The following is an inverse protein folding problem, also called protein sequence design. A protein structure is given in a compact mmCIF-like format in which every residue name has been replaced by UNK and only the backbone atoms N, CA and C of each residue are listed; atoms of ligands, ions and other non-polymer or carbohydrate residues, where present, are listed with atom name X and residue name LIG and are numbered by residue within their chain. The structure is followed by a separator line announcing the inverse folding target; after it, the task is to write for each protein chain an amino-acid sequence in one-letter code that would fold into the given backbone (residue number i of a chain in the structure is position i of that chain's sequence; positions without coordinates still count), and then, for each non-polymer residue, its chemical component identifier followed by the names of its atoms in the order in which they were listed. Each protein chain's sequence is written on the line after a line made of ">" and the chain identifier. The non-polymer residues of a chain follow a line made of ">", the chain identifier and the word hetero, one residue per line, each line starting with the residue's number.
data_IF_034640712166
#
_entry.id   IF_034640712166
#
_cell.length_a   1.000
_cell.length_b   1.000
_cell.length_c   1.000
_cell.angle_alpha   90.00
_cell.angle_beta   90.00
_cell.angle_gamma   90.00
#
_symmetry.space_group_name_H-M   'P 1'
#
loop_
_entity.id
_entity.type
_entity.pdbx_description
1 polymer ?
#
# COMPACT_ATOMS: atom_id res chain seq x y z
N UNK A 1 -32.59 -22.09 18.14
CA UNK A 1 -31.57 -21.66 16.68
C UNK A 1 -31.51 -20.80 16.72
N UNK A 2 -30.06 -19.76 17.74
CA UNK A 2 -30.56 -18.17 17.29
C UNK A 2 -30.15 -18.74 15.74
N UNK A 3 -30.50 -17.49 14.91
CA UNK A 3 -30.13 -17.39 13.37
C UNK A 3 -28.56 -16.15 13.02
N UNK A 4 -27.72 -16.71 13.60
CA UNK A 4 -26.78 -15.48 13.68
C UNK A 4 -26.42 -15.26 11.73
N UNK A 5 -26.66 -14.17 11.53
CA UNK A 5 -26.33 -13.33 10.16
C UNK A 5 -24.56 -13.44 10.03
N UNK A 6 -24.29 -14.14 9.51
CA UNK A 6 -22.83 -13.91 8.64
C UNK A 6 -22.67 -13.15 8.41
N UNK A 7 -23.16 -11.36 8.43
CA UNK A 7 -22.48 -10.32 7.56
C UNK A 7 -21.10 -9.81 8.07
N UNK A 8 -19.96 -10.01 6.94
CA UNK A 8 -18.80 -9.78 6.97
C UNK A 8 -18.87 -7.67 7.22
N UNK A 9 -19.18 -7.30 6.51
CA UNK A 9 -18.87 -5.75 6.40
C UNK A 9 -20.35 -5.29 6.70
N UNK A 10 -19.99 -4.18 7.24
CA UNK A 10 -21.31 -3.54 7.59
C UNK A 10 -20.67 -1.74 6.95
N UNK A 11 -21.64 -1.19 6.31
CA UNK A 11 -21.55 0.23 6.13
C UNK A 11 -22.85 1.42 6.61
N UNK A 12 -22.28 2.55 6.78
CA UNK A 12 -23.53 3.57 7.53
C UNK A 12 -23.04 4.86 6.49
N UNK A 13 -23.94 5.61 6.00
CA UNK A 13 -23.64 6.63 5.26
C UNK A 13 -24.97 7.89 5.51
N UNK A 14 -24.96 9.24 5.66
CA UNK A 14 -26.06 9.61 5.68
C UNK A 14 -26.35 10.22 4.14
N UNK A 15 -26.15 9.75 3.30
CA UNK A 15 -26.16 10.55 1.86
C UNK A 15 -25.68 11.59 1.86
N UNK A 16 -25.00 12.20 2.54
CA UNK A 16 -24.53 13.74 1.72
C UNK A 16 -23.64 13.60 0.78
N UNK A 17 -23.01 14.26 0.33
CA UNK A 17 -21.49 13.92 -1.07
C UNK A 17 -20.67 14.56 0.15
N UNK A 18 -19.11 13.73 0.13
CA UNK A 18 -18.29 14.09 0.82
C UNK A 18 -17.97 15.56 0.22
N UNK A 19 -17.76 16.40 1.33
CA UNK A 19 -16.56 17.41 1.16
C UNK A 19 -15.50 17.58 1.64
N UNK A 20 -14.82 18.27 0.76
CA UNK A 20 -13.19 18.79 1.79
C UNK A 20 -13.20 19.00 3.47
N UNK A 21 -14.53 20.12 3.57
CA UNK A 21 -14.85 20.42 4.93
C UNK A 21 -15.35 19.46 5.74
N UNK A 22 -15.62 18.20 5.51
CA UNK A 22 -16.30 17.35 5.91
C UNK A 22 -16.20 15.95 5.96
N UNK A 23 -14.56 16.10 5.76
CA UNK A 23 -13.79 14.60 5.41
C UNK A 23 -13.52 14.20 7.10
N UNK A 24 -13.60 14.54 8.08
CA UNK A 24 -13.41 13.92 9.30
C UNK A 24 -15.16 13.35 9.65
N UNK A 25 -16.10 14.27 9.21
CA UNK A 25 -17.19 14.04 9.45
C UNK A 25 -18.26 13.49 8.69
N UNK A 26 -18.24 13.22 7.76
CA UNK A 26 -19.58 13.36 7.06
C UNK A 26 -19.41 12.08 5.72
N UNK A 27 -20.05 11.27 5.54
CA UNK A 27 -19.51 10.06 4.34
C UNK A 27 -20.43 8.88 4.61
N UNK A 28 -19.02 7.98 4.01
CA UNK A 28 -19.49 7.06 4.15
C UNK A 28 -18.45 5.52 5.88
N UNK A 29 -19.25 5.57 6.53
CA UNK A 29 -18.86 4.90 7.46
C UNK A 29 -18.19 3.19 7.63
N UNK A 30 -17.48 2.52 7.21
CA UNK A 30 -17.44 1.28 7.09
C UNK A 30 -16.67 0.59 8.86
N UNK A 31 -17.14 -1.35 8.61
CA UNK A 31 -16.91 -1.69 9.30
C UNK A 31 -16.46 -3.10 9.01
N UNK A 32 -15.57 -3.35 9.33
CA UNK A 32 -15.64 -5.11 9.14
C UNK A 32 -15.67 -6.05 10.05
N UNK A 33 -16.78 -6.57 10.55
CA UNK A 33 -17.33 -6.84 12.16
C UNK A 33 -17.18 -8.37 11.71
N UNK A 34 -16.11 -8.94 11.30
CA UNK A 34 -15.74 -10.46 11.80
C UNK A 34 -15.02 -10.17 12.87
N UNK A 35 -13.66 -9.37 13.08
CA UNK A 35 -13.48 -9.54 14.31
C UNK A 35 -13.59 -7.92 14.99
N UNK A 36 -14.44 -8.21 16.82
CA UNK A 36 -14.97 -7.58 17.05
C UNK A 36 -13.94 -6.51 17.49
N UNK A 37 -12.58 -6.29 17.65
CA UNK A 37 -11.62 -5.03 18.24
C UNK A 37 -11.70 -4.21 16.99
N UNK A 38 -12.40 -4.49 15.24
CA UNK A 38 -12.32 -3.87 13.97
C UNK A 38 -13.44 -2.22 14.50
N UNK A 39 -12.60 -1.56 14.85
CA UNK A 39 -13.55 0.07 14.79
C UNK A 39 -14.08 0.65 13.13
N UNK A 40 -14.97 1.04 13.78
CA UNK A 40 -15.37 2.09 12.18
C UNK A 40 -14.38 2.72 12.04
N UNK A 41 -14.15 2.75 10.43
CA UNK A 41 -13.21 3.59 9.43
C UNK A 41 -14.01 4.41 8.44
N UNK A 42 -14.29 6.06 8.57
CA UNK A 42 -14.59 6.88 7.42
C UNK A 42 -13.76 6.58 6.18
N UNK A 43 -14.52 6.41 5.24
CA UNK A 43 -13.79 6.29 3.69
C UNK A 43 -14.58 7.65 2.49
N UNK A 44 -13.77 7.67 1.81
CA UNK A 44 -14.08 8.19 1.03
C UNK A 44 -14.87 8.29 -0.16
N UNK A 45 -15.26 7.10 0.16
CA UNK A 45 -15.71 6.23 -1.14
C UNK A 45 -16.78 5.09 -0.23
N UNK A 46 -17.23 3.91 -1.42
CA UNK A 46 -17.53 2.33 -1.35
C UNK A 46 -16.29 1.94 -2.19
N UNK A 47 -16.02 0.52 -1.00
CA UNK A 47 -15.59 -0.18 -2.03
C UNK A 47 -15.95 -0.78 -3.45
N UNK A 48 -14.70 -1.27 -3.96
CA UNK A 48 -15.44 -2.01 -5.18
C UNK A 48 -15.56 -3.31 -4.85
N UNK A 49 -16.87 -3.91 -5.50
CA UNK A 49 -17.13 -5.05 -5.28
C UNK A 49 -16.09 -6.54 -5.74
N UNK A 50 -14.94 -6.32 -5.98
CA UNK A 50 -13.70 -7.03 -6.40
C UNK A 50 -13.25 -6.53 -5.05
N UNK A 51 -13.11 -5.66 -4.38
CA UNK A 51 -12.28 -5.25 -3.00
C UNK A 51 -12.87 -5.60 -1.83
N UNK A 52 -14.21 -5.79 -1.74
CA UNK A 52 -15.21 -6.44 -1.11
C UNK A 52 -14.94 -7.94 -0.90
N UNK A 53 -14.79 -8.79 -2.24
CA UNK A 53 -14.59 -10.12 -2.16
C UNK A 53 -13.27 -10.36 -1.84
N UNK A 54 -11.93 -9.34 -1.94
CA UNK A 54 -10.70 -9.78 -1.71
C UNK A 54 -10.40 -9.86 -0.21
N UNK A 55 -11.36 -8.53 0.43
CA UNK A 55 -11.09 -8.64 1.76
C UNK A 55 -11.93 -9.87 2.74
N UNK A 56 -12.95 -10.26 1.72
CA UNK A 56 -13.50 -11.77 2.55
C UNK A 56 -12.57 -12.60 2.65
N UNK A 57 -11.97 -12.46 1.08
CA UNK A 57 -11.17 -14.14 1.06
C UNK A 57 -9.82 -13.93 1.92
N UNK A 58 -9.32 -12.75 2.81
CA UNK A 58 -8.45 -12.68 3.07
C UNK A 58 -8.26 -13.35 5.03
N UNK A 59 -7.43 -13.91 4.73
CA UNK A 59 -7.22 -14.29 5.89
C UNK A 59 -5.75 -13.76 6.74
N UNK A 60 -6.33 -12.94 7.45
CA UNK A 60 -5.31 -11.56 8.34
C UNK A 60 -4.41 -12.39 9.59
N UNK A 61 -5.41 -13.11 10.25
CA UNK A 61 -4.57 -13.82 11.41
C UNK A 61 -3.68 -14.86 10.86
N UNK A 62 -3.67 -15.74 9.53
CA UNK A 62 -2.77 -16.39 9.22
C UNK A 62 -1.59 -15.29 8.36
N UNK A 63 -1.65 -14.39 7.82
CA UNK A 63 -0.71 -13.43 7.35
C UNK A 63 -0.15 -13.17 8.36
N UNK A 64 -0.44 -12.44 9.71
CA UNK A 64 0.15 -11.98 10.37
C UNK A 64 1.14 -13.08 11.61
N UNK A 65 0.72 -14.38 11.04
CA UNK A 65 1.58 -15.38 11.88
C UNK A 65 2.65 -15.72 11.50
N UNK A 66 2.26 -16.18 9.69
CA UNK A 66 3.84 -16.08 8.97
C UNK A 66 4.36 -14.59 8.62
N UNK A 67 4.34 -13.77 8.81
CA UNK A 67 5.45 -12.68 9.27
C UNK A 67 5.70 -12.56 10.22
N UNK A 68 5.28 -13.16 11.61
CA UNK A 68 5.73 -13.01 12.60
C UNK A 68 6.80 -14.34 12.54
N UNK A 69 6.33 -15.91 12.06
CA UNK A 69 7.04 -16.94 12.50
C UNK A 69 8.11 -17.33 11.56
N UNK A 70 7.99 -16.54 10.09
CA UNK A 70 9.17 -16.80 8.49
C UNK A 70 10.05 -15.97 9.45
N UNK A 71 11.28 -16.55 8.78
CA UNK A 71 12.54 -15.96 9.08
C UNK A 71 12.66 -14.87 7.85
N UNK A 72 13.17 -13.85 8.12
CA UNK A 72 13.68 -12.93 6.79
C UNK A 72 14.58 -12.61 5.84
N UNK A 73 14.72 -13.67 4.86
CA UNK A 73 15.22 -13.79 3.84
C UNK A 73 15.06 -12.91 2.76
N UNK A 74 16.25 -12.24 1.58
CA UNK A 74 17.77 -13.00 1.89
C UNK A 74 18.54 -12.25 2.51
N UNK A 75 17.71 -10.94 3.61
CA UNK A 75 18.66 -9.93 4.28
C UNK A 75 19.74 -10.25 5.28
N UNK A 76 20.40 -11.91 5.85
CA UNK A 76 20.92 -12.62 6.74
C UNK A 76 22.05 -11.19 7.26
N UNK A 77 22.64 -10.65 5.65
CA UNK A 77 24.07 -10.12 6.04
C UNK A 77 23.60 -8.18 6.44
N UNK A 78 22.77 -7.94 6.94
CA UNK A 78 22.24 -6.54 7.16
C UNK A 78 20.90 -6.60 8.60
N UNK A 79 21.69 -6.80 9.70
CA UNK A 79 20.70 -7.17 11.06
C UNK A 79 19.80 -5.82 10.94
N UNK A 80 20.35 -4.53 11.08
CA UNK A 80 19.25 -3.67 10.88
C UNK A 80 18.38 -3.43 9.75
N UNK A 81 18.42 -4.09 8.66
CA UNK A 81 17.54 -4.62 7.89
C UNK A 81 16.41 -5.19 8.47
N UNK A 82 16.72 -6.28 8.89
CA UNK A 82 15.60 -7.06 9.38
C UNK A 82 15.06 -6.86 10.58
N UNK A 83 15.68 -6.04 11.59
CA UNK A 83 15.25 -5.30 12.22
C UNK A 83 14.12 -4.30 11.97
N UNK A 84 14.70 -3.16 11.03
CA UNK A 84 13.46 -2.68 10.56
C UNK A 84 12.30 -3.12 9.38
N UNK A 85 12.78 -4.31 8.99
CA UNK A 85 11.65 -5.39 8.53
C UNK A 85 10.61 -5.50 9.90
N UNK A 86 11.10 -6.49 10.69
CA UNK A 86 10.09 -6.89 11.95
C UNK A 86 9.73 -5.49 12.57
N UNK A 87 9.99 -4.86 12.33
CA UNK A 87 9.34 -3.20 13.15
C UNK A 87 8.04 -3.15 12.92
N UNK A 88 8.07 -3.45 11.40
CA UNK A 88 7.25 -2.42 10.85
C UNK A 88 6.10 -4.04 10.54
N UNK A 89 6.78 -4.73 10.51
CA UNK A 89 4.91 -5.79 10.44
C UNK A 89 4.44 -6.05 11.69
N UNK A 90 5.33 -6.23 12.86
CA UNK A 90 5.03 -5.90 14.35
C UNK A 90 3.81 -4.72 14.23
N UNK A 91 4.45 -4.01 13.71
CA UNK A 91 3.33 -2.28 13.92
C UNK A 91 2.09 -2.60 12.84
N UNK A 92 2.22 -3.16 11.81
CA UNK A 92 0.80 -3.76 10.72
C UNK A 92 -0.13 -4.79 11.86
N UNK A 93 0.83 -5.77 12.40
CA UNK A 93 0.09 -6.22 13.71
C UNK A 93 -0.66 -6.32 14.28
N UNK A 94 -0.35 -4.70 14.85
CA UNK A 94 -1.45 -3.96 15.71
C UNK A 94 -1.80 -2.88 15.41
N UNK A 95 -2.58 -3.09 13.89
CA UNK A 95 -3.33 -2.37 13.15
C UNK A 95 -2.97 -1.09 13.24
N UNK A 96 -1.37 -0.51 13.70
CA UNK A 96 -0.82 0.67 12.75
C UNK A 96 -1.18 0.63 11.31
N UNK A 97 -1.71 2.20 10.97
CA UNK A 97 -2.12 2.68 9.38
C UNK A 97 -0.95 3.35 9.35
N UNK A 98 -0.19 3.82 10.11
CA UNK A 98 0.93 5.11 9.62
C UNK A 98 2.10 4.30 10.44
N UNK A 99 3.00 3.99 9.68
CA UNK A 99 4.21 3.69 9.84
C UNK A 99 5.38 4.58 9.61
N UNK A 100 6.60 4.89 10.18
CA UNK A 100 7.42 5.84 9.51
C UNK A 100 8.84 4.70 10.07
N UNK A 101 9.73 4.82 9.06
CA UNK A 101 11.00 4.03 8.87
C UNK A 101 11.82 5.01 8.68
N UNK A 102 12.78 5.53 9.95
CA UNK A 102 13.84 6.44 9.73
C UNK A 102 15.25 5.63 9.08
N UNK A 103 15.81 5.51 7.86
CA UNK A 103 16.86 5.18 7.84
C UNK A 103 18.16 6.44 7.00
N UNK A 104 19.29 6.08 7.24
CA UNK A 104 20.21 7.05 6.32
C UNK A 104 20.54 6.82 5.74
N UNK A 105 21.10 7.56 4.67
CA UNK A 105 21.15 7.98 3.31
C UNK A 105 22.34 6.30 3.06
N UNK A 106 22.13 5.72 1.89
CA UNK A 106 23.09 4.90 1.47
C UNK A 106 23.07 3.39 2.53
N UNK A 107 21.94 3.19 3.19
CA UNK A 107 21.78 2.45 3.81
C UNK A 107 20.88 0.90 3.32
N UNK A 108 20.58 1.02 1.89
CA UNK A 108 19.73 0.08 1.47
C UNK A 108 18.48 0.51 1.85
N UNK A 109 17.64 1.74 1.55
CA UNK A 109 16.46 1.66 1.89
C UNK A 109 15.12 0.91 0.77
N UNK A 110 15.70 1.10 -0.72
CA UNK A 110 15.01 0.52 -1.45
C UNK A 110 15.36 -1.25 -1.49
N UNK A 111 16.44 -1.58 -0.93
CA UNK A 111 16.45 -3.24 -0.36
C UNK A 111 15.24 -3.63 0.70
N UNK A 112 15.51 -2.78 1.52
CA UNK A 112 14.58 -2.94 2.73
C UNK A 112 12.87 -2.64 2.24
N UNK A 113 12.61 -1.75 1.31
CA UNK A 113 11.25 -2.37 1.09
C UNK A 113 10.97 -2.81 -0.05
N UNK A 114 11.87 -3.63 -0.90
CA UNK A 114 11.62 -4.94 -2.03
C UNK A 114 11.83 -5.96 -1.04
N UNK A 115 12.27 -5.91 0.36
CA UNK A 115 12.07 -7.33 0.84
C UNK A 115 10.83 -7.01 1.64
N UNK A 116 10.56 -6.02 1.84
CA UNK A 116 8.80 -5.57 3.09
C UNK A 116 7.86 -6.11 1.93
N UNK A 117 8.05 -5.56 0.74
CA UNK A 117 6.46 -5.50 -0.53
C UNK A 117 7.19 -7.34 -0.78
N UNK A 118 8.17 -7.84 -0.61
CA UNK A 118 8.03 -9.44 -1.01
C UNK A 118 7.32 -10.40 0.40
N UNK A 119 7.49 -9.81 1.09
CA UNK A 119 7.29 -10.61 2.25
C UNK A 119 5.32 -10.37 2.82
N UNK A 120 4.99 -8.92 2.37
CA UNK A 120 3.86 -8.45 2.47
C UNK A 120 2.72 -9.23 1.87
N UNK A 121 3.08 -9.17 0.18
CA UNK A 121 2.42 -10.08 -0.69
C UNK A 121 2.37 -11.59 -0.77
N UNK A 122 3.96 -12.29 -0.35
CA UNK A 122 3.75 -13.61 -0.07
C UNK A 122 2.78 -13.89 1.36
N UNK A 123 2.60 -13.19 2.12
CA UNK A 123 1.90 -13.57 3.02
C UNK A 123 0.38 -13.26 2.83
N UNK A 124 0.30 -12.55 1.93
CA UNK A 124 -1.22 -12.42 1.45
C UNK A 124 -1.85 -11.08 2.62
N UNK A 125 -0.84 -10.47 2.95
CA UNK A 125 -1.32 -9.26 4.01
C UNK A 125 -1.77 -8.12 2.91
N UNK A 126 -0.97 -8.27 2.16
CA UNK A 126 -1.38 -6.90 1.20
C UNK A 126 -1.33 -7.54 -0.25
N UNK A 127 -2.13 -7.42 -1.16
CA UNK A 127 -2.14 -7.61 -2.75
C UNK A 127 -1.49 -7.11 -3.60
N UNK A 128 -2.10 -5.46 -3.07
CA UNK A 128 -1.54 -4.66 -4.17
C UNK A 128 -1.21 -3.56 -3.62
N UNK A 129 0.62 -3.41 -3.86
CA UNK A 129 1.18 -2.36 -3.51
C UNK A 129 1.38 -1.01 -4.44
N UNK A 130 1.12 0.54 -3.88
CA UNK A 130 1.61 1.40 -4.60
C UNK A 130 3.12 1.53 -3.85
N UNK A 131 4.43 1.88 -4.91
CA UNK A 131 5.59 2.23 -3.87
C UNK A 131 5.62 4.09 -4.67
N UNK A 132 5.80 4.88 -4.34
CA UNK A 132 5.84 6.03 -4.57
C UNK A 132 7.24 6.90 -4.28
N UNK A 133 7.75 7.17 -5.55
CA UNK A 133 9.06 8.19 -5.50
C UNK A 133 8.19 9.94 -5.85
N UNK A 134 9.64 10.27 -5.18
CA UNK A 134 9.90 11.72 -6.05
C UNK A 134 9.77 12.09 -6.87
N UNK A 135 10.61 11.61 -7.65
CA UNK A 135 11.11 11.65 -9.03
C UNK A 135 10.70 10.29 -10.24
N UNK A 136 10.89 10.56 -11.39
CA UNK A 136 10.48 9.69 -12.54
C UNK A 136 11.82 8.74 -12.87
N UNK A 137 13.05 9.76 -12.84
CA UNK A 137 14.47 9.07 -12.11
C UNK A 137 14.62 8.08 -11.42
N UNK A 138 14.49 8.62 -9.72
CA UNK A 138 13.82 7.30 -8.76
C UNK A 138 13.13 6.30 -9.35
N UNK A 139 11.81 6.48 -10.23
CA UNK A 139 11.13 5.40 -10.20
C UNK A 139 11.88 4.03 -11.15
N UNK A 140 12.45 4.64 -12.35
CA UNK A 140 13.31 3.61 -13.03
C UNK A 140 14.56 3.00 -11.86
N UNK A 141 15.64 3.42 -10.86
CA UNK A 141 16.27 3.08 -10.09
C UNK A 141 15.23 2.42 -9.14
N UNK A 142 13.91 2.05 -8.69
CA UNK A 142 13.42 1.33 -7.98
C UNK A 142 13.01 0.24 -8.77
N UNK A 143 12.89 0.29 -9.93
CA UNK A 143 12.73 -0.62 -11.01
C UNK A 143 13.86 -1.70 -11.34
N UNK A 144 14.77 -0.84 -11.04
CA UNK A 144 15.67 -1.44 -11.68
C UNK A 144 16.44 -2.83 -10.60
N UNK A 145 16.68 -1.71 -9.36
CA UNK A 145 16.32 -2.67 -7.95
C UNK A 145 15.40 -3.60 -7.50
N UNK A 146 13.89 -3.79 -8.17
CA UNK A 146 13.29 -5.00 -7.91
C UNK A 146 13.51 -5.77 -8.71
N UNK A 147 14.41 -5.53 -10.05
CA UNK A 147 15.14 -6.75 -11.21
C UNK A 147 16.23 -6.85 -10.55
N UNK A 148 17.00 -6.17 -9.74
CA UNK A 148 18.34 -6.88 -9.64
C UNK A 148 18.68 -7.47 -8.22
N UNK A 149 17.63 -7.38 -7.29
CA UNK A 149 17.58 -7.99 -6.01
C UNK A 149 17.12 -9.22 -5.92
N UNK A 150 18.27 -10.29 -5.68
CA UNK A 150 17.36 -11.39 -5.84
C UNK A 150 16.78 -11.87 -4.05
N UNK A 151 16.13 -12.18 -4.00
CA UNK A 151 15.05 -12.16 -2.91
C UNK A 151 14.95 -13.89 -2.75
N UNK A 152 14.38 -14.53 -3.51
CA UNK A 152 14.17 -16.04 -3.25
C UNK A 152 14.35 -17.15 -4.35
N UNK A 153 14.75 -18.13 -4.31
CA UNK A 153 14.96 -19.47 -5.25
C UNK A 153 15.87 -18.93 -6.82
N UNK A 154 16.70 -17.64 -5.94
CA UNK A 154 17.39 -16.77 -7.24
C UNK A 154 16.56 -16.09 -7.99
N UNK A 155 15.57 -15.86 -7.58
CA UNK A 155 14.42 -15.00 -8.40
C UNK A 155 14.43 -13.62 -8.04
N UNK A 156 14.17 -12.61 -8.88
CA UNK A 156 14.13 -11.30 -8.14
C UNK A 156 12.50 -10.90 -7.67
N UNK A 157 12.20 -9.64 -7.37
CA UNK A 157 10.73 -9.25 -7.09
C UNK A 157 9.84 -9.61 -8.00
N UNK A 158 10.46 -8.68 -9.39
CA UNK A 158 10.07 -8.67 -10.83
C UNK A 158 10.06 -10.11 -11.12
N UNK A 159 10.49 -10.72 -11.34
CA UNK A 159 10.36 -11.98 -11.71
C UNK A 159 9.49 -12.54 -11.00
N UNK A 160 9.22 -12.69 -9.61
CA UNK A 160 8.03 -13.51 -8.97
C UNK A 160 6.98 -12.98 -8.94
N UNK A 161 6.94 -11.74 -8.77
CA UNK A 161 5.51 -10.49 -8.95
C UNK A 161 5.04 -9.59 -10.30
N UNK A 162 4.28 -9.37 -10.66
CA UNK A 162 3.93 -7.75 -11.82
C UNK A 162 4.40 -7.03 -11.11
N UNK A 163 5.24 -6.36 -11.75
CA UNK A 163 5.72 -5.13 -11.05
C UNK A 163 5.60 -3.81 -12.44
N UNK A 164 4.45 -2.79 -12.37
CA UNK A 164 4.39 -2.01 -13.61
C UNK A 164 4.71 -0.06 -12.94
N UNK A 165 5.15 0.30 -13.84
CA UNK A 165 4.52 1.86 -14.03
C UNK A 165 3.33 2.17 -13.92
N UNK A 166 2.73 3.44 -13.04
CA UNK A 166 1.34 3.39 -13.25
C UNK A 166 0.87 4.35 -14.77
N UNK A 167 1.66 4.68 -15.42
CA UNK A 167 1.78 4.96 -16.65
C UNK A 167 1.21 4.10 -17.66
N UNK A 168 1.68 2.82 -17.30
CA UNK A 168 1.41 1.90 -18.21
C UNK A 168 0.42 1.24 -18.01
N UNK A 169 -0.41 0.76 -19.37
CA UNK A 169 -1.56 0.03 -19.03
C UNK A 169 -1.72 -1.64 -19.24
N UNK A 170 -1.73 -2.19 -17.37
CA UNK A 170 -1.56 -3.41 -17.59
C UNK A 170 -3.12 -4.08 -18.07
N UNK A 171 -3.05 -4.72 -18.55
CA UNK A 171 -4.62 -5.48 -18.88
C UNK A 171 -4.91 -6.39 -17.22
N UNK A 172 -4.06 -6.38 -16.52
CA UNK A 172 -4.35 -7.03 -15.01
C UNK A 172 -3.43 -6.12 -13.65
N UNK A 173 -4.51 -6.33 -13.04
CA UNK A 173 -3.87 -5.13 -11.66
C UNK A 173 -2.77 -5.63 -11.09
N UNK A 174 -1.51 -5.39 -11.27
CA UNK A 174 0.31 -5.40 -10.58
C UNK A 174 0.28 -5.62 -9.29
N UNK A 175 0.80 -6.66 -8.69
CA UNK A 175 0.85 -6.45 -7.62
C UNK A 175 1.73 -5.22 -6.79
N UNK A 176 2.97 -4.93 -7.38
CA UNK A 176 3.81 -4.04 -7.24
C UNK A 176 3.39 -2.70 -8.07
N UNK A 177 3.20 -1.55 -7.96
CA UNK A 177 3.01 -0.67 -8.89
C UNK A 177 3.92 0.62 -8.51
N UNK A 178 4.56 0.90 -9.12
CA UNK A 178 5.67 2.50 -9.13
C UNK A 178 5.49 3.56 -9.52
N UNK A 179 5.13 5.00 -9.04
CA UNK A 179 4.07 6.20 -9.21
C UNK A 179 5.07 7.41 -8.74
N UNK A 180 5.12 8.20 -9.38
CA UNK A 180 5.37 9.49 -8.93
C UNK A 180 3.82 10.10 -7.98
N UNK A 181 4.67 11.10 -7.56
CA UNK A 181 3.09 11.73 -6.83
C UNK A 181 2.56 12.26 -7.54
N UNK A 182 2.90 13.01 -8.43
CA UNK A 182 2.26 13.78 -9.68
C UNK A 182 1.27 12.89 -10.79
N UNK A 183 1.72 11.18 -11.42
CA UNK A 183 1.66 10.62 -11.84
C UNK A 183 0.39 10.09 -11.17
N UNK A 184 0.20 9.78 -10.16
CA UNK A 184 -0.69 9.65 -8.88
C UNK A 184 -2.15 10.32 -9.02
N UNK A 185 -1.49 11.74 -8.34
CA UNK A 185 -2.65 12.83 -8.78
C UNK A 185 -3.11 13.10 -9.61
N UNK A 186 -2.59 12.98 -10.91
CA UNK A 186 -2.91 12.59 -12.41
C UNK A 186 -4.34 11.55 -12.27
N UNK A 187 -3.79 10.49 -12.06
CA UNK A 187 -4.38 9.52 -12.61
C UNK A 187 -5.96 9.76 -11.10
N UNK A 188 -5.60 10.42 -10.01
CA UNK A 188 -6.97 10.39 -9.36
C UNK A 188 -7.88 11.29 -9.85
N UNK A 189 -7.26 12.37 -10.29
CA UNK A 189 -8.28 13.87 -10.03
C UNK A 189 -8.53 14.28 -11.84
N UNK A 190 -7.64 13.79 -12.62
CA UNK A 190 -7.81 14.32 -13.97
C UNK A 190 -8.18 12.97 -14.78
N UNK A 191 -8.15 12.04 -14.62
CA UNK A 191 -8.52 10.82 -15.07
C UNK A 191 -9.86 10.32 -15.78
N UNK A 192 -10.49 10.27 -16.71
CA UNK A 192 -12.18 9.83 -17.12
C UNK A 192 -12.27 8.67 -15.77
N UNK A 193 -11.64 7.59 -15.73
CA UNK A 193 -11.63 6.75 -15.00
C UNK A 193 -10.90 6.97 -13.77
N UNK A 194 -11.64 7.70 -12.46
CA UNK A 194 -10.80 7.28 -11.03
C UNK A 194 -10.41 5.93 -10.71
N UNK A 195 -9.32 5.78 -10.19
CA UNK A 195 -9.08 4.50 -9.17
C UNK A 195 -9.95 4.35 -8.27
N UNK A 196 -10.56 3.16 -8.05
CA UNK A 196 -11.39 2.65 -6.63
C UNK A 196 -10.20 3.02 -5.45
N UNK A 197 -10.86 3.24 -4.02
CA UNK A 197 -10.38 3.51 -2.86
C UNK A 197 -9.68 2.18 -2.56
N UNK A 198 -10.00 1.37 -2.76
CA UNK A 198 -9.54 0.04 -2.48
C UNK A 198 -8.91 -0.43 -3.78
N UNK A 199 -7.98 0.48 -4.65
CA UNK A 199 -7.25 -0.11 -5.52
C UNK A 199 -5.78 -0.56 -5.36
N UNK A 200 -5.62 -0.07 -3.76
CA UNK A 200 -4.15 -0.27 -3.26
C UNK A 200 -4.30 -1.23 -1.86
N UNK A 201 -3.72 -1.91 -1.17
CA UNK A 201 -3.91 -2.14 0.10
C UNK A 201 -2.71 -1.54 0.88
N UNK A 202 -1.52 -1.27 0.62
CA UNK A 202 -0.87 -0.57 1.07
C UNK A 202 -0.38 0.64 0.09
N UNK A 203 0.53 1.65 0.76
CA UNK A 203 1.01 2.51 -0.09
C UNK A 203 2.69 2.51 0.93
N UNK A 204 3.67 2.36 0.12
CA UNK A 204 5.07 2.67 0.42
C UNK A 204 5.29 3.77 0.28
N UNK A 205 6.36 4.94 0.82
CA UNK A 205 6.12 6.24 0.45
C UNK A 205 8.11 5.82 0.45
N UNK A 206 8.76 6.34 -0.44
CA UNK A 206 10.05 6.63 -1.10
C UNK A 206 10.84 8.10 -0.21
N UNK A 207 11.72 8.77 0.52
CA UNK A 207 11.73 9.85 0.77
C UNK A 207 10.68 10.92 1.54
N UNK A 208 9.67 9.99 2.28
CA UNK A 208 8.40 10.45 2.91
C UNK A 208 8.74 12.24 3.66
N UNK A 209 10.14 12.33 3.65
CA UNK A 209 10.78 13.72 4.76
C UNK A 209 10.00 14.46 3.48
N UNK A 210 10.63 14.95 2.49
CA UNK A 210 10.10 15.71 1.63
C UNK A 210 8.72 17.16 1.49
N UNK A 211 8.05 15.93 2.36
CA UNK A 211 6.94 16.02 2.42
C UNK A 211 5.83 16.72 1.07
N UNK A 212 5.32 15.43 0.62
CA UNK A 212 4.30 15.69 -0.05
C UNK A 212 2.98 16.94 -0.24
N UNK A 213 3.50 18.44 -0.32
CA UNK A 213 2.00 19.03 -0.53
C UNK A 213 1.93 19.61 -1.52
N UNK A 214 0.38 19.04 -2.23
CA UNK A 214 0.48 19.23 -3.44
C UNK A 214 0.05 21.13 -4.08
N UNK A 215 -0.04 21.82 -2.46
CA UNK A 215 0.29 23.37 -3.06
C UNK A 215 1.74 23.80 -3.48
N UNK A 216 2.89 22.96 -2.89
CA UNK A 216 4.21 23.21 -3.51
C UNK A 216 4.46 22.59 -4.73
N UNK A 217 4.05 21.74 -5.54
CA UNK A 217 4.53 20.90 -7.01
C UNK A 217 3.30 21.56 -7.94
N UNK A 218 2.17 22.59 -7.73
CA UNK A 218 1.98 23.31 -8.47
C UNK A 218 2.27 24.35 -8.75
N UNK A 219 3.10 25.08 -7.88
CA UNK A 219 4.06 26.18 -7.74
C UNK A 219 5.25 26.33 -8.72
N UNK A 220 5.58 24.62 -8.82
CA UNK A 220 7.04 24.30 -9.87
C UNK A 220 7.12 24.04 -11.32
N UNK A 221 5.37 23.66 -11.37
CA UNK A 221 5.08 23.50 -12.82
C UNK A 221 4.50 24.50 -13.61
N UNK A 222 4.14 25.58 -12.89
CA UNK A 222 4.09 26.82 -13.98
C UNK A 222 5.13 27.97 -14.26
N UNK A 223 6.79 27.53 -13.41
CA UNK A 223 7.64 28.10 -13.69
C UNK A 223 8.63 27.46 -14.99
N UNK A 224 7.66 26.85 -15.83
CA UNK A 224 8.54 25.92 -17.13
C UNK A 224 8.11 25.98 -17.96
N UNK A 225 6.72 27.11 -18.12
CA UNK A 225 6.17 27.69 -19.52
C UNK A 225 6.32 28.85 -20.23
#
# INVERSE_FOLDING_TARGET
>A
EEKVYHIPFVYACNGQKQSKRLADEGGIWFRDVRHPSNISKVLQGFHSPEGLKRKLEQDIERADEYLGQTEILPFNDRAYQREGIKAVEQAIAKDKQRILLAMATGTGKTRLATGLMYRLIKSQRFKHILFLVDRSTLGTQAFDAFGAEVIEQGQTLAQIYTVADLGVDTTERPEVQVATVQSLVHRLFNSDAPLPIDFYDCIIIDEAHRGYTLDKEMTEGEETI
#
